data_IF_366916264441
#
_entry.id   IF_366916264441
#
_cell.length_a   1.000
_cell.length_b   1.000
_cell.length_c   1.000
_cell.angle_alpha   90.00
_cell.angle_beta   90.00
_cell.angle_gamma   90.00
#
_symmetry.space_group_name_H-M   'P 1'
#
loop_
_entity.id
_entity.type
_entity.pdbx_description
1 polymer ?
#
# COMPACT_ATOMS: atom_id res chain seq x y z
N UNK A 1 -3.25 -4.45 9.67
CA UNK A 1 -1.81 -3.66 8.58
C UNK A 1 -2.69 -3.63 6.73
N UNK A 2 -2.53 -2.01 6.32
CA UNK A 2 -2.85 -1.58 4.69
C UNK A 2 -1.78 -2.70 4.34
N UNK A 3 -2.84 -3.18 3.40
CA UNK A 3 -2.36 -4.23 2.15
C UNK A 3 -2.69 -3.19 1.14
N UNK A 4 -2.23 -4.13 0.02
CA UNK A 4 -2.64 -3.30 -1.59
C UNK A 4 -3.76 -2.94 -1.95
N UNK A 5 -5.00 -3.25 -1.72
CA UNK A 5 -6.91 -2.64 -1.29
C UNK A 5 -6.58 -1.43 -0.80
N UNK A 6 -5.93 -1.13 0.41
CA UNK A 6 -6.44 -0.47 1.65
C UNK A 6 -5.38 0.69 1.29
N UNK A 7 -4.37 0.35 0.37
CA UNK A 7 -3.08 1.19 -0.01
C UNK A 7 -3.66 2.57 -1.35
N UNK A 8 -4.40 1.57 -2.02
CA UNK A 8 -5.35 1.87 -3.53
C UNK A 8 -6.38 2.74 -3.31
N UNK A 9 -7.39 2.16 -2.00
CA UNK A 9 -8.43 2.79 -1.60
C UNK A 9 -7.56 4.34 -0.60
N UNK A 10 -6.61 4.39 -0.25
CA UNK A 10 -6.18 5.91 -0.28
C UNK A 10 -5.75 6.89 -0.89
N UNK A 11 -4.82 5.92 -2.23
CA UNK A 11 -4.80 6.58 -3.33
C UNK A 11 -5.87 7.49 -4.01
N UNK A 12 -7.00 6.78 -4.52
CA UNK A 12 -8.05 7.30 -4.64
C UNK A 12 -8.81 8.31 -4.13
N UNK A 13 -8.61 8.35 -2.59
CA UNK A 13 -9.88 9.44 -2.06
C UNK A 13 -8.70 10.59 -1.65
N UNK A 14 -7.39 10.64 -1.75
CA UNK A 14 -6.84 11.45 -2.18
C UNK A 14 -6.25 12.22 -3.17
N UNK A 15 -6.71 11.07 -4.06
CA UNK A 15 -6.62 12.05 -5.69
C UNK A 15 -7.33 12.98 -6.02
N UNK A 16 -8.10 13.18 -5.77
CA UNK A 16 -8.80 14.40 -5.83
C UNK A 16 -9.16 15.59 -5.55
N UNK A 17 -8.40 15.73 -4.50
CA UNK A 17 -7.91 16.60 -3.39
C UNK A 17 -6.68 17.26 -3.56
N UNK A 18 -5.37 16.42 -4.13
CA UNK A 18 -3.75 16.60 -4.21
C UNK A 18 -3.82 16.92 -5.96
N UNK A 19 -4.39 16.06 -6.81
CA UNK A 19 -3.55 15.94 -7.98
C UNK A 19 -4.04 17.36 -8.52
N UNK A 20 -2.87 18.17 -9.64
CA UNK A 20 -2.84 19.42 -9.88
C UNK A 20 -3.06 20.77 -9.04
N UNK A 21 -3.20 20.46 -7.55
CA UNK A 21 -2.09 20.84 -6.20
C UNK A 21 -0.99 21.62 -6.22
N UNK A 22 -0.75 22.74 -6.03
CA UNK A 22 0.57 23.39 -5.73
C UNK A 22 0.70 23.00 -4.08
N UNK A 23 2.14 22.15 -3.79
CA UNK A 23 2.54 22.52 -2.45
C UNK A 23 3.23 23.19 -2.06
N UNK A 24 2.24 23.93 -1.23
CA UNK A 24 2.79 25.39 -0.53
C UNK A 24 3.80 25.21 0.50
N UNK A 25 3.78 24.10 1.43
CA UNK A 25 4.96 24.02 2.34
C UNK A 25 4.61 22.37 2.92
N UNK A 26 5.46 21.62 3.02
CA UNK A 26 6.21 20.02 4.01
C UNK A 26 5.98 20.59 5.40
N UNK A 27 5.41 19.97 6.34
CA UNK A 27 5.69 20.24 7.79
C UNK A 27 6.26 19.03 8.50
N UNK A 28 7.06 19.03 8.82
CA UNK A 28 7.80 17.55 9.58
C UNK A 28 7.64 17.78 11.13
N UNK A 29 6.99 17.10 11.79
CA UNK A 29 6.87 17.10 13.43
C UNK A 29 7.61 16.21 13.54
N UNK A 30 7.77 15.22 13.31
CA UNK A 30 8.48 13.92 13.66
C UNK A 30 9.44 13.38 12.68
N UNK A 31 10.66 13.37 12.56
CA UNK A 31 11.57 12.99 11.41
C UNK A 31 11.61 11.71 11.65
N UNK A 32 11.59 10.86 12.77
CA UNK A 32 12.02 9.13 12.99
C UNK A 32 10.76 8.93 12.90
N UNK A 33 10.43 7.87 11.12
CA UNK A 33 9.53 7.46 10.99
C UNK A 33 9.95 5.83 11.20
N UNK A 34 9.71 4.84 10.46
CA UNK A 34 10.93 3.70 10.39
C UNK A 34 12.05 4.21 9.34
N UNK A 35 11.84 4.80 8.57
CA UNK A 35 13.61 5.55 8.08
C UNK A 35 13.33 7.12 8.23
N UNK A 36 14.46 7.85 8.68
CA UNK A 36 14.37 9.07 8.57
C UNK A 36 13.58 9.75 7.74
N UNK A 37 12.99 10.59 7.44
CA UNK A 37 12.39 11.31 6.41
C UNK A 37 13.67 12.49 5.93
N UNK A 38 13.81 12.53 4.77
CA UNK A 38 14.56 13.41 4.10
C UNK A 38 14.86 14.78 4.45
N UNK A 39 15.52 15.67 3.90
CA UNK A 39 15.61 16.77 4.27
C UNK A 39 14.97 17.22 2.95
N UNK A 40 15.55 16.21 1.68
CA UNK A 40 15.33 16.80 0.36
C UNK A 40 13.71 16.64 0.00
N UNK A 41 12.88 16.15 1.30
CA UNK A 41 11.60 16.01 0.63
C UNK A 41 10.87 17.90 0.82
N UNK A 42 12.09 18.58 1.22
CA UNK A 42 11.42 19.78 0.89
C UNK A 42 11.62 20.08 -0.19
N UNK A 43 12.69 19.66 -1.15
CA UNK A 43 11.93 19.76 -2.73
C UNK A 43 10.63 20.24 -2.90
N UNK A 44 9.95 19.32 -2.90
CA UNK A 44 8.71 19.36 -3.03
C UNK A 44 7.99 21.28 -3.39
N UNK A 45 8.36 21.88 -2.26
CA UNK A 45 7.74 22.69 -1.74
C UNK A 45 7.34 24.26 -3.19
N UNK A 46 6.31 24.38 -3.63
CA UNK A 46 6.36 24.88 -4.44
C UNK A 46 6.31 24.42 -5.93
N UNK A 47 6.07 22.88 -6.03
CA UNK A 47 5.97 22.50 -6.97
C UNK A 47 4.20 21.43 -7.08
N UNK A 48 4.05 21.33 -8.40
CA UNK A 48 2.72 20.91 -8.42
C UNK A 48 2.02 19.07 -8.86
N UNK A 49 1.74 18.67 -7.80
CA UNK A 49 1.06 17.58 -7.87
C UNK A 49 0.82 16.78 -9.03
N UNK A 50 1.65 16.63 -10.19
CA UNK A 50 1.42 15.76 -11.25
C UNK A 50 0.41 14.86 -11.52
N UNK A 51 0.55 13.56 -10.65
CA UNK A 51 -0.15 12.51 -10.40
C UNK A 51 -0.24 11.71 -9.62
N UNK A 52 -0.52 11.04 -8.58
CA UNK A 52 -0.48 10.25 -7.49
C UNK A 52 -1.04 8.89 -8.14
N UNK A 53 0.30 7.78 -7.58
CA UNK A 53 0.72 6.81 -7.98
C UNK A 53 0.86 5.47 -6.94
N UNK A 54 0.38 4.41 -7.27
CA UNK A 54 0.74 3.23 -6.20
C UNK A 54 1.18 2.49 -6.66
N UNK A 55 2.56 1.89 -6.18
CA UNK A 55 3.60 0.71 -6.19
C UNK A 55 3.60 0.10 -5.40
N UNK A 56 3.20 -1.65 -5.28
CA UNK A 56 2.67 -2.34 -4.18
C UNK A 56 1.95 -1.68 -3.24
N UNK A 57 2.87 -1.04 -1.93
CA UNK A 57 1.76 -0.84 -0.59
C UNK A 57 2.57 0.64 -0.39
N UNK A 58 3.30 1.73 -0.93
CA UNK A 58 3.63 2.47 -1.40
C UNK A 58 2.70 3.40 -2.29
N UNK A 59 2.55 4.92 -2.09
CA UNK A 59 1.80 5.82 -2.58
C UNK A 59 3.11 6.54 -2.72
N UNK A 60 2.87 7.44 -4.50
CA UNK A 60 4.27 8.03 -4.68
C UNK A 60 3.20 9.15 -5.21
N UNK A 61 3.31 10.61 -4.62
CA UNK A 61 2.62 11.92 -5.19
C UNK A 61 3.89 12.70 -6.24
N UNK A 62 3.75 12.48 -7.67
CA UNK A 62 5.19 12.74 -8.20
C UNK A 62 4.44 14.54 -8.67
N UNK A 63 6.09 14.60 -8.90
CA UNK A 63 6.13 16.03 -9.02
C UNK A 63 7.25 16.02 -10.23
N UNK A 64 7.60 17.30 -10.88
CA UNK A 64 8.53 17.76 -11.92
C UNK A 64 10.03 17.72 -11.25
N UNK A 65 10.02 17.32 -9.76
CA UNK A 65 11.88 17.02 -9.20
C UNK A 65 12.02 15.16 -9.10
N UNK A 66 10.78 15.09 -8.82
CA UNK A 66 10.81 13.75 -8.09
C UNK A 66 9.62 13.32 -7.71
N UNK A 67 9.21 12.45 -6.52
CA UNK A 67 8.10 11.87 -6.03
C UNK A 67 8.55 11.94 -4.78
N UNK A 68 7.46 12.39 -3.79
CA UNK A 68 7.26 12.03 -2.06
C UNK A 68 6.88 10.70 -2.31
N UNK A 69 6.90 9.95 -1.46
CA UNK A 69 6.95 8.36 -1.43
C UNK A 69 6.39 8.15 0.12
N UNK A 70 5.49 7.50 0.22
CA UNK A 70 4.23 7.60 1.61
C UNK A 70 3.97 6.26 1.50
N UNK A 71 4.91 5.31 2.85
CA UNK A 71 3.94 4.02 3.11
C UNK A 71 3.47 3.79 4.28
N UNK A 72 2.22 3.28 4.29
CA UNK A 72 1.33 3.60 5.94
C UNK A 72 2.07 2.66 7.02
N UNK A 73 2.65 1.69 7.05
CA UNK A 73 2.98 0.79 8.03
C UNK A 73 2.42 -0.08 8.29
N UNK A 74 1.91 0.49 9.34
CA UNK A 74 0.62 -0.80 10.80
C UNK A 74 -0.20 -0.10 10.78
N UNK A 75 0.10 1.23 10.75
CA UNK A 75 -1.35 1.69 11.62
C UNK A 75 -1.04 3.37 11.21
N UNK A 76 -0.57 3.78 10.07
CA UNK A 76 -0.41 5.10 9.07
C UNK A 76 -1.84 4.97 8.88
N UNK A 77 -1.93 6.24 9.09
CA UNK A 77 -3.61 6.82 7.77
C UNK A 77 -3.85 8.04 7.14
N UNK A 78 -3.85 8.24 6.12
CA UNK A 78 -3.47 9.68 5.84
C UNK A 78 -5.28 10.42 5.69
N UNK A 79 -5.05 11.73 6.11
CA UNK A 79 -6.24 12.40 6.22
C UNK A 79 -6.13 13.89 5.98
N UNK A 80 -7.32 13.99 4.26
CA UNK A 80 -7.57 15.34 3.94
C UNK A 80 -8.17 15.74 4.95
N UNK A 81 -7.79 17.49 5.39
CA UNK A 81 -8.20 18.42 6.18
C UNK A 81 -7.58 19.73 5.87
N UNK A 82 -8.58 20.64 5.95
CA UNK A 82 -8.13 22.31 6.36
C UNK A 82 -7.04 22.08 6.82
N UNK A 83 -5.95 23.60 6.48
CA UNK A 83 -4.12 23.20 6.92
C UNK A 83 -4.62 23.70 8.40
N UNK A 84 -5.31 24.78 8.66
CA UNK A 84 -5.45 25.23 10.34
C UNK A 84 -6.08 23.72 10.73
N UNK A 85 -6.68 22.91 10.73
CA UNK A 85 -7.07 21.86 11.70
C UNK A 85 -5.80 21.61 13.05
N UNK A 86 -6.56 21.92 14.14
CA UNK A 86 -5.37 21.72 15.34
C UNK A 86 -4.62 19.72 15.13
N UNK A 87 -3.51 20.04 14.79
CA UNK A 87 -2.85 18.81 14.95
C UNK A 87 -2.85 17.86 16.44
N UNK A 88 -3.22 16.88 16.23
CA UNK A 88 -3.68 15.47 17.13
C UNK A 88 -2.29 14.62 17.28
N UNK A 89 -1.96 14.14 18.47
CA UNK A 89 -1.30 13.12 18.88
C UNK A 89 -0.64 12.06 17.80
N UNK A 90 0.39 11.96 17.45
CA UNK A 90 0.73 11.07 16.16
C UNK A 90 0.47 11.74 14.39
N UNK A 91 0.26 12.81 14.76
CA UNK A 91 0.15 13.35 13.73
C UNK A 91 1.71 14.33 13.08
N UNK A 92 2.54 13.22 12.04
CA UNK A 92 3.97 13.41 11.86
C UNK A 92 4.62 14.32 10.81
N UNK A 93 3.35 14.28 9.57
CA UNK A 93 3.89 14.99 8.26
C UNK A 93 2.50 15.81 8.17
N UNK A 94 2.77 17.20 7.24
CA UNK A 94 1.46 17.34 6.43
C UNK A 94 1.95 18.33 5.42
N UNK A 95 1.50 17.72 3.90
CA UNK A 95 1.82 18.40 3.11
C UNK A 95 0.70 19.36 2.72
N UNK A 96 0.66 20.62 2.47
CA UNK A 96 -0.34 21.40 2.76
C UNK A 96 0.20 21.83 1.38
N UNK A 97 -1.52 22.09 1.05
CA UNK A 97 -1.72 22.55 -1.01
C UNK A 97 -2.57 23.47 -0.64
N UNK A 98 -2.14 24.45 -2.08
CA UNK A 98 -2.92 25.98 -2.61
C UNK A 98 -4.09 25.84 -2.22
N UNK A 99 -4.68 25.11 -2.27
CA UNK A 99 -6.58 24.64 -1.87
C UNK A 99 -6.51 25.25 -0.77
N UNK A 100 -5.77 25.38 0.35
CA UNK A 100 -6.17 25.66 2.13
C UNK A 100 -6.40 24.27 2.51
N UNK A 101 -6.09 22.76 1.86
CA UNK A 101 -5.70 22.05 2.64
C UNK A 101 -4.74 21.16 2.90
N UNK A 102 -4.56 20.04 3.42
CA UNK A 102 -3.22 19.34 3.79
C UNK A 102 -3.51 17.85 3.77
N UNK A 103 -2.73 17.05 3.11
CA UNK A 103 -2.51 15.39 3.40
C UNK A 103 -1.61 15.49 4.73
N UNK A 104 -2.22 14.82 5.55
CA UNK A 104 -2.14 14.46 7.12
C UNK A 104 -1.53 13.30 7.90
N UNK A 105 -0.39 13.07 7.66
CA UNK A 105 0.56 11.56 7.87
C UNK A 105 0.06 11.08 9.02
N UNK A 106 -1.13 10.33 9.58
CA UNK A 106 -0.94 9.65 11.16
C UNK A 106 -0.25 8.65 11.13
N UNK A 107 0.45 8.56 12.65
CA UNK A 107 0.94 7.06 12.52
C UNK A 107 1.64 6.93 13.88
N UNK A 108 0.27 6.09 15.00
CA UNK A 108 0.66 6.21 16.32
C UNK A 108 2.14 4.80 16.29
N UNK A 109 2.35 3.90 15.32
CA UNK A 109 3.60 3.20 15.92
C UNK A 109 4.52 3.61 15.20
N UNK A 110 4.79 4.43 14.11
CA UNK A 110 5.54 4.79 13.42
C UNK A 110 6.82 4.04 12.50
N UNK A 111 5.61 2.84 12.27
CA UNK A 111 6.00 1.90 11.42
C UNK A 111 6.07 2.48 9.79
N UNK A 112 5.41 3.62 8.98
CA UNK A 112 5.20 4.08 8.32
C UNK A 112 6.52 4.63 7.84
N UNK A 113 6.58 5.54 6.33
CA UNK A 113 7.79 5.87 5.84
C UNK A 113 7.27 7.14 4.84
N UNK A 114 7.76 8.46 4.90
CA UNK A 114 7.63 9.53 4.08
C UNK A 114 9.04 9.64 3.85
N UNK A 115 9.41 9.53 1.91
CA UNK A 115 10.65 9.29 1.78
C UNK A 115 10.29 10.18 0.41
N UNK A 116 12.14 11.09 -0.18
CA UNK A 116 11.63 11.45 -1.49
C UNK A 116 12.90 10.62 -2.44
N UNK A 117 11.83 10.52 -3.76
CA UNK A 117 12.79 10.10 -5.37
C UNK A 117 12.97 10.90 -5.69
N UNK A 118 14.11 11.59 -5.98
CA UNK A 118 14.51 12.57 -7.23
C UNK A 118 14.58 11.88 -8.37
N UNK A 119 14.30 12.97 -9.42
CA UNK A 119 14.11 11.98 -10.68
C UNK A 119 16.12 12.15 -10.79
N UNK A 120 16.07 11.25 -11.88
CA UNK A 120 17.91 10.69 -12.20
C UNK A 120 18.48 10.13 -11.00
N UNK A 121 18.01 9.79 -9.82
CA UNK A 121 18.49 9.64 -8.61
C UNK A 121 18.37 8.20 -8.41
N UNK A 122 19.39 7.24 -7.80
CA UNK A 122 18.89 5.93 -7.94
C UNK A 122 17.75 5.02 -7.09
N UNK A 123 17.17 4.39 -7.88
CA UNK A 123 15.66 4.36 -7.13
C UNK A 123 15.94 3.52 -5.09
N UNK A 124 15.37 4.41 -4.41
CA UNK A 124 15.11 4.10 -3.33
C UNK A 124 15.21 2.44 -3.13
N UNK A 125 16.12 1.74 -2.03
CA UNK A 125 16.58 0.80 -1.66
C UNK A 125 15.07 -0.40 -2.08
N UNK A 126 14.12 0.32 -1.40
CA UNK A 126 12.24 -0.30 -1.03
C UNK A 126 11.86 -0.99 -2.18
N UNK A 127 12.05 -0.11 -4.07
CA UNK A 127 11.19 -0.52 -4.66
C UNK A 127 12.67 -1.52 -5.64
N UNK A 128 13.82 -1.72 -5.36
CA UNK A 128 14.94 -2.62 -6.07
C UNK A 128 14.56 -4.24 -5.96
N UNK A 129 13.44 -4.41 -5.37
CA UNK A 129 13.10 -6.17 -4.94
C UNK A 129 11.98 -6.46 -5.22
N UNK A 130 11.14 -5.55 -5.71
CA UNK A 130 10.00 -5.86 -5.69
C UNK A 130 9.48 -6.77 -6.88
N UNK A 131 8.82 -7.27 -6.98
CA UNK A 131 8.04 -8.39 -8.22
C UNK A 131 6.94 -7.39 -8.59
N UNK A 132 6.10 -8.05 -9.64
CA UNK A 132 4.96 -7.55 -10.36
C UNK A 132 3.86 -7.15 -9.62
N UNK A 133 3.00 -6.65 -9.97
CA UNK A 133 1.51 -5.52 -9.64
C UNK A 133 0.82 -7.06 -9.76
N UNK A 134 0.06 -7.50 -9.11
CA UNK A 134 -1.04 -8.91 -8.96
C UNK A 134 -2.01 -8.40 -9.45
N UNK A 135 -2.49 -7.09 -10.43
CA UNK A 135 -3.64 -6.65 -11.11
C UNK A 135 -3.00 -6.15 -12.57
N UNK A 136 -1.78 -6.48 -13.14
CA UNK A 136 -1.14 -6.12 -14.36
C UNK A 136 -1.34 -6.93 -15.11
N UNK A 137 -0.73 -7.49 -16.42
CA UNK A 137 -0.88 -9.01 -17.21
C UNK A 137 0.59 -9.09 -16.72
N UNK A 138 1.50 -8.51 -16.12
CA UNK A 138 2.79 -9.52 -15.45
C UNK A 138 2.75 -10.26 -14.27
N UNK A 139 1.65 -10.02 -13.83
CA UNK A 139 1.24 -11.08 -12.80
C UNK A 139 0.24 -12.26 -13.06
N UNK A 140 0.32 -13.48 -13.27
CA UNK A 140 -0.43 -14.77 -13.62
C UNK A 140 0.06 -16.22 -12.45
N UNK A 141 -0.95 -16.73 -12.50
CA UNK A 141 -0.56 -18.51 -12.00
C UNK A 141 0.52 -19.43 -12.71
N UNK A 142 0.93 -18.84 -13.89
CA UNK A 142 2.00 -19.37 -14.48
C UNK A 142 3.76 -19.13 -14.07
N UNK A 143 3.09 -17.45 -13.96
CA UNK A 143 4.99 -16.93 -12.89
C UNK A 143 4.74 -17.53 -11.71
N UNK A 144 3.36 -17.71 -10.83
CA UNK A 144 3.62 -18.17 -9.27
C UNK A 144 4.05 -19.93 -9.31
N UNK A 145 3.95 -20.68 -10.65
CA UNK A 145 4.36 -21.71 -10.75
C UNK A 145 5.39 -21.83 -10.48
N UNK A 146 6.35 -21.04 -11.53
CA UNK A 146 7.46 -21.04 -12.11
C UNK A 146 8.35 -20.56 -10.79
N UNK A 147 8.49 -19.63 -10.31
CA UNK A 147 8.96 -18.85 -9.53
C UNK A 147 9.08 -19.83 -8.18
N UNK A 148 7.53 -20.78 -7.49
CA UNK A 148 7.62 -21.74 -6.90
C UNK A 148 8.86 -22.95 -6.50
N UNK A 149 9.07 -23.23 -7.89
CA UNK A 149 9.98 -24.29 -7.91
C UNK A 149 11.32 -24.29 -7.26
N UNK A 150 11.17 -25.08 -6.50
CA UNK A 150 12.53 -25.53 -5.57
C UNK A 150 12.18 -24.88 -4.45
N UNK A 151 11.12 -24.23 -4.24
CA UNK A 151 10.85 -23.20 -3.02
C UNK A 151 10.13 -24.13 -1.62
N UNK A 152 11.07 -24.62 -0.48
CA UNK A 152 10.25 -25.36 0.28
C UNK A 152 9.47 -24.52 1.82
N UNK A 153 9.39 -23.20 1.16
CA UNK A 153 8.76 -22.13 1.88
C UNK A 153 7.04 -22.27 2.33
N UNK A 154 6.41 -22.76 3.12
CA UNK A 154 5.42 -22.45 2.99
C UNK A 154 4.17 -21.32 1.83
N UNK A 155 3.34 -21.85 1.16
CA UNK A 155 2.93 -21.24 0.10
C UNK A 155 2.45 -20.18 0.48
N UNK A 156 1.62 -20.01 1.60
CA UNK A 156 1.49 -18.66 2.37
C UNK A 156 2.52 -17.44 2.38
N UNK A 157 3.35 -18.18 3.12
CA UNK A 157 4.91 -17.58 3.06
C UNK A 157 5.54 -16.64 1.72
N UNK A 158 5.53 -17.87 0.86
CA UNK A 158 5.67 -17.42 -0.59
C UNK A 158 4.87 -16.33 -1.43
N UNK A 159 3.54 -16.14 -1.84
CA UNK A 159 3.01 -15.61 -2.24
C UNK A 159 2.52 -14.01 -1.18
N UNK A 160 3.09 -14.02 0.20
CA UNK A 160 3.69 -12.79 0.52
C UNK A 160 4.65 -12.52 0.23
N UNK A 161 6.01 -13.05 -0.04
CA UNK A 161 7.12 -12.38 -0.55
C UNK A 161 6.68 -11.04 -1.68
N UNK A 162 6.82 -9.71 -1.15
CA UNK A 162 6.83 -8.93 -2.40
C UNK A 162 7.82 -9.84 -3.17
N UNK A 163 8.85 -10.04 -3.30
CA UNK A 163 9.82 -10.16 -4.46
C UNK A 163 8.79 -11.36 -5.25
N UNK A 164 7.82 -12.36 -5.14
CA UNK A 164 7.20 -12.82 -6.05
C UNK A 164 5.82 -12.47 -6.88
N UNK A 165 4.91 -11.75 -5.49
CA UNK A 165 4.12 -10.78 -5.97
C UNK A 165 3.89 -9.68 -4.84
N UNK A 166 3.74 -8.43 -5.08
CA UNK A 166 3.33 -7.16 -4.36
C UNK A 166 2.00 -7.15 -3.66
N UNK A 167 1.81 -6.60 -2.88
CA UNK A 167 0.94 -6.08 -2.12
C UNK A 167 -0.11 -6.99 -1.37
N UNK A 168 0.47 -8.21 -1.57
CA UNK A 168 -0.80 -9.44 -0.93
C UNK A 168 0.11 -9.58 0.58
N UNK A 169 -0.95 -9.28 1.73
CA UNK A 169 -0.25 -9.60 3.26
C UNK A 169 -1.34 -10.54 3.88
N UNK A 170 -1.09 -10.41 4.59
CA UNK A 170 -1.73 -11.60 5.62
C UNK A 170 -3.73 -11.62 5.36
N UNK A 171 -3.99 -10.69 5.34
CA UNK A 171 -5.45 -11.15 5.00
C UNK A 171 -6.00 -11.71 4.09
N UNK A 172 -5.24 -10.84 2.81
CA UNK A 172 -5.31 -11.41 1.36
C UNK A 172 -5.11 -12.79 1.05
N UNK A 173 -3.58 -13.23 1.51
CA UNK A 173 -2.82 -14.20 1.45
C UNK A 173 -4.13 -15.79 2.05
N UNK A 174 -4.82 -15.37 3.21
CA UNK A 174 -5.31 -16.48 3.72
C UNK A 174 -6.77 -16.52 2.89
N UNK A 175 -7.61 -15.42 2.76
CA UNK A 175 -8.61 -15.46 1.71
C UNK A 175 -8.39 -15.95 0.60
N UNK A 176 -7.87 -15.92 -0.24
CA UNK A 176 -7.01 -16.29 -2.00
C UNK A 176 -7.16 -17.57 -1.48
N UNK A 177 -5.92 -18.07 -0.74
CA UNK A 177 -5.66 -19.33 -0.38
C UNK A 177 -6.77 -20.62 0.10
N UNK A 178 -7.54 -19.59 0.75
CA UNK A 178 -9.09 -20.92 1.14
C UNK A 178 -9.71 -21.13 0.00
N UNK A 179 -9.81 -19.54 -0.35
CA UNK A 179 -10.95 -19.34 -1.86
C UNK A 179 -10.49 -20.53 -2.82
N UNK A 180 -9.17 -20.84 -3.21
CA UNK A 180 -8.29 -21.81 -3.91
C UNK A 180 -8.42 -23.52 -3.63
N UNK A 181 -8.44 -23.75 -1.96
CA UNK A 181 -8.59 -24.96 -1.40
C UNK A 181 -7.06 -25.52 -1.42
N UNK A 182 -6.46 -24.28 -1.30
CA UNK A 182 -4.52 -24.88 -0.53
C UNK A 182 -4.32 -24.32 0.45
N UNK A 183 -4.29 -25.69 1.28
CA UNK A 183 -3.58 -25.31 2.69
C UNK A 183 -2.58 -24.63 2.80
N UNK A 184 -2.65 -23.68 3.84
CA UNK A 184 -1.40 -22.19 3.70
C UNK A 184 0.16 -22.85 3.92
N UNK A 185 -0.31 -23.94 4.69
CA UNK A 185 0.85 -24.25 5.23
C UNK A 185 2.39 -25.35 4.61
N UNK A 186 1.44 -25.77 3.14
CA UNK A 186 1.69 -26.47 1.87
C UNK A 186 3.41 -25.55 1.44
N UNK A 187 4.13 -26.96 1.30
CA UNK A 187 5.39 -26.69 0.76
C UNK A 187 5.14 -25.80 -0.88
N UNK A 188 5.69 -24.76 -1.29
CA UNK A 188 5.35 -24.21 -2.33
C UNK A 188 5.64 -24.99 -3.61
N UNK A 189 6.49 -25.92 -3.58
CA UNK A 189 7.26 -26.02 -5.12
C UNK A 189 6.54 -27.74 -4.71
N UNK A 190 5.50 -28.02 -3.80
CA UNK A 190 4.61 -29.13 -4.10
C UNK A 190 3.15 -28.63 -4.07
N UNK A 191 2.57 -27.32 -4.16
CA UNK A 191 1.51 -26.52 -4.85
C UNK A 191 1.32 -26.94 -6.37
N UNK A 192 0.37 -27.59 -7.05
CA UNK A 192 0.36 -28.49 -8.54
C UNK A 192 0.30 -27.10 -9.60
N UNK A 193 0.59 -27.38 -10.74
CA UNK A 193 0.35 -25.95 -11.53
C UNK A 193 -0.96 -25.69 -11.89
N UNK A 194 -1.56 -26.55 -12.07
CA UNK A 194 -3.21 -26.17 -11.89
C UNK A 194 -3.89 -25.61 -11.14
N UNK A 195 -3.34 -25.70 -9.76
CA UNK A 195 -3.97 -25.20 -8.55
C UNK A 195 -2.84 -23.53 -8.48
N UNK A 196 -1.66 -23.20 -9.23
CA UNK A 196 -1.32 -22.32 -9.21
C UNK A 196 -1.85 -21.19 -10.33
N UNK A 197 -2.51 -22.15 -11.17
CA UNK A 197 -2.73 -21.15 -12.38
C UNK A 197 -4.62 -20.37 -11.79
N UNK A 198 -5.45 -21.65 -11.00
CA UNK A 198 -6.19 -21.05 -10.19
C UNK A 198 -6.06 -19.94 -9.02
N UNK A 199 -5.09 -19.83 -8.39
CA UNK A 199 -4.69 -18.94 -7.22
C UNK A 199 -4.09 -17.47 -8.02
N UNK A 200 -3.52 -17.63 -9.03
CA UNK A 200 -3.21 -16.33 -9.80
C UNK A 200 -4.68 -15.56 -10.30
N UNK A 201 -5.56 -16.54 -10.72
CA UNK A 201 -6.91 -15.87 -10.96
C UNK A 201 -7.25 -14.93 -9.51
N UNK A 202 -7.57 -16.10 -8.62
CA UNK A 202 -8.58 -15.88 -7.37
C UNK A 202 -7.54 -14.56 -6.71
N UNK A 203 -6.54 -14.73 -6.64
CA UNK A 203 -5.75 -13.20 -6.31
C UNK A 203 -6.09 -11.71 -6.89
N UNK A 204 -6.02 -12.25 -8.03
CA UNK A 204 -6.94 -11.20 -8.40
C UNK A 204 -8.08 -10.56 -8.49
N UNK A 205 -8.84 -11.60 -8.56
CA UNK A 205 -10.12 -11.48 -8.03
C UNK A 205 -10.78 -10.88 -6.83
N UNK A 206 -10.03 -11.12 -5.74
CA UNK A 206 -9.61 -10.71 -4.05
C UNK A 206 -9.33 -9.34 -3.80
N UNK A 207 -8.43 -9.04 -4.48
CA UNK A 207 -7.87 -7.83 -4.70
C UNK A 207 -8.85 -6.64 -5.10
N UNK A 208 -9.00 -6.86 -6.77
CA UNK A 208 -9.93 -5.86 -6.99
C UNK A 208 -11.04 -5.84 -6.37
N UNK A 209 -11.47 -6.51 -6.06
CA UNK A 209 -12.94 -6.64 -5.10
C UNK A 209 -13.08 -6.22 -3.97
N UNK A 210 -11.81 -6.24 -3.39
CA UNK A 210 -11.44 -5.75 -2.02
C UNK A 210 -11.48 -3.97 -2.47
N UNK A 211 -11.08 -3.72 -3.18
CA UNK A 211 -10.50 -2.20 -3.84
C UNK A 211 -11.97 -1.39 -4.00
N UNK A 212 -12.95 -2.55 -4.60
CA UNK A 212 -13.90 -2.04 -5.08
C UNK A 212 -15.07 -1.67 -3.90
N UNK A 213 -14.65 -2.24 -2.68
CA UNK A 213 -15.69 -2.46 -1.66
C UNK A 213 -14.96 -1.18 -0.96
N UNK A 214 -14.04 -0.45 -1.16
CA UNK A 214 -13.23 0.30 -0.21
C UNK A 214 -12.13 -0.38 0.72
N UNK A 215 -11.90 -1.17 0.44
CA UNK A 215 -10.77 -2.21 1.63
C UNK A 215 -11.62 -2.63 3.04
N UNK A 216 -10.76 -3.28 3.78
CA UNK A 216 -11.23 -3.76 4.95
C UNK A 216 -11.03 -2.42 5.99
N UNK A 217 -11.67 -1.99 6.91
CA UNK A 217 -12.12 -1.58 7.65
C UNK A 217 -11.72 -2.34 9.46
N UNK A 218 -10.31 -2.33 9.34
CA UNK A 218 -9.70 -3.36 10.10
C UNK A 218 -9.95 -1.88 11.79
N UNK A 219 -9.08 -2.39 12.81
CA UNK A 219 -8.78 -1.30 13.92
C UNK A 219 -8.15 -0.42 13.59
N UNK A 220 -7.29 -0.49 12.45
CA UNK A 220 -6.51 0.58 12.45
C UNK A 220 -6.37 1.60 10.94
N UNK A 221 -7.35 1.31 9.99
CA UNK A 221 -7.36 1.86 8.80
C UNK A 221 -9.00 2.47 8.74
N UNK A 222 -9.18 3.81 8.32
CA UNK A 222 -9.87 4.35 7.17
C UNK A 222 -9.90 4.90 6.30
N UNK A 223 -11.01 4.92 5.42
CA UNK A 223 -10.52 5.95 4.36
C UNK A 223 -10.09 6.67 5.00
N UNK A 224 -9.43 8.11 3.41
CA UNK A 224 -9.36 8.95 3.69
C UNK A 224 -9.94 10.04 4.26
N UNK A 225 -11.27 10.28 3.70
CA UNK A 225 -12.82 10.77 4.53
C UNK A 225 -13.10 10.18 6.02
N UNK A 226 -12.89 9.20 6.35
CA UNK A 226 -13.43 8.42 7.55
C UNK A 226 -13.52 7.79 7.59
N UNK A 227 -14.41 7.39 6.27
CA UNK A 227 -15.67 6.15 6.06
C UNK A 227 -14.63 4.76 5.89
N UNK A 228 -15.79 3.90 6.88
CA UNK A 228 -15.17 2.65 7.01
C UNK A 228 -15.32 1.69 5.56
N UNK A 229 -14.78 0.63 5.16
CA UNK A 229 -14.15 -0.20 4.14
C UNK A 229 -15.40 -1.23 4.40
N UNK A 230 -15.97 -1.66 3.64
CA UNK A 230 -16.98 -2.96 3.52
C UNK A 230 -16.37 -4.12 3.34
N UNK A 231 -15.19 -4.57 2.80
CA UNK A 231 -15.04 -5.81 2.45
C UNK A 231 -14.50 -6.54 3.90
N UNK A 232 -14.28 -5.85 5.23
CA UNK A 232 -14.16 -6.45 6.22
C UNK A 232 -15.62 -7.58 6.40
N UNK A 233 -16.72 -7.28 6.31
CA UNK A 233 -17.81 -8.11 6.28
C UNK A 233 -17.84 -9.34 5.06
N UNK A 234 -17.49 -9.41 4.22
CA UNK A 234 -16.77 -10.07 3.27
C UNK A 234 -16.11 -11.31 3.78
N UNK A 235 -14.87 -11.38 4.64
CA UNK A 235 -13.97 -11.74 4.81
C UNK A 235 -14.72 -13.66 5.22
N UNK A 236 -13.76 -14.70 4.58
CA UNK A 236 -14.02 -15.78 4.68
C UNK A 236 -13.53 -16.58 5.59
N UNK A 237 -12.18 -16.47 6.28
CA UNK A 237 -11.50 -16.67 7.21
C UNK A 237 -10.87 -16.00 8.32
N UNK A 238 -10.00 -15.03 7.53
CA UNK A 238 -9.58 -13.98 8.15
C UNK A 238 -9.96 -13.30 9.53
N UNK A 239 -9.63 -13.22 10.57
CA UNK A 239 -10.42 -12.50 12.19
C UNK A 239 -11.98 -13.46 12.70
N UNK A 240 -11.99 -14.46 11.93
CA UNK A 240 -13.24 -15.68 12.41
C UNK A 240 -12.71 -16.34 13.91
N UNK A 241 -13.35 -16.21 14.93
CA UNK A 241 -12.74 -17.02 15.76
C UNK A 241 -13.73 -18.59 15.54
N UNK A 242 -12.53 -19.56 15.59
CA UNK A 242 -13.27 -21.28 16.04
C UNK A 242 -14.38 -21.12 16.40
#
# INVERSE_FOLDING_TARGET
MPELPEVEVSRLGITPHLENQRIEKIIVRHRQLRWPIPQDIHLAEGLLIQSIRRRAKYLLLDTELGSIVIHLGMSGRLHILPSDTPVKKHDHVDIVVASGYCLRLNDARRFGACLWQGIGQPALSVFKTLGPEPLTDDFDGTLLYERSRGKSVAVKNFIMDNKIVVGVGNIYANESLFIAGIDPRKSADKVKKKDYLALGQIIKQVLAHAIAQGGTTLKDFAQADGKPGYFAQELKVYGRLN
#
